data_IF_841277061314
#
_entry.id   IF_841277061314
#
_cell.length_a   1.000
_cell.length_b   1.000
_cell.length_c   1.000
_cell.angle_alpha   90.00
_cell.angle_beta   90.00
_cell.angle_gamma   90.00
#
_symmetry.space_group_name_H-M   'P 1'
#
loop_
_entity.id
_entity.type
_entity.pdbx_description
1 polymer ?
#
# COMPACT_ATOMS: atom_id res chain seq x y z
N UNK A 1 -32.74 13.60 9.35
CA UNK A 1 -31.59 14.53 9.62
C UNK A 1 -30.89 13.71 8.26
N UNK A 2 -30.22 14.77 7.69
CA UNK A 2 -29.55 14.97 6.50
C UNK A 2 -28.17 13.82 6.46
N UNK A 3 -27.94 13.02 5.80
CA UNK A 3 -26.64 12.27 5.61
C UNK A 3 -25.71 13.35 4.97
N UNK A 4 -24.70 13.00 5.98
CA UNK A 4 -23.48 13.94 5.14
C UNK A 4 -23.18 13.26 3.29
N UNK A 5 -23.08 14.34 2.49
CA UNK A 5 -22.53 14.01 1.43
C UNK A 5 -21.05 14.24 0.90
N UNK A 6 -20.79 14.52 2.12
CA UNK A 6 -19.26 14.94 1.77
C UNK A 6 -18.29 13.22 2.44
N UNK A 7 -17.45 12.83 1.30
CA UNK A 7 -16.73 11.76 1.52
C UNK A 7 -15.77 12.25 2.04
N UNK A 8 -14.92 11.34 2.76
CA UNK A 8 -13.96 11.69 3.66
C UNK A 8 -12.58 11.65 2.77
N UNK A 9 -11.56 12.73 3.17
CA UNK A 9 -9.96 13.09 2.24
C UNK A 9 -9.90 11.10 2.40
N UNK A 10 -9.47 11.00 3.27
CA UNK A 10 -8.88 9.84 2.95
C UNK A 10 -9.44 8.58 1.73
N UNK A 11 -10.78 8.79 1.45
CA UNK A 11 -11.94 7.77 0.52
C UNK A 11 -11.88 8.17 -0.92
N UNK A 12 -11.78 9.75 -0.69
CA UNK A 12 -11.12 10.31 -2.07
C UNK A 12 -9.90 9.97 -2.57
N UNK A 13 -9.07 9.96 -1.69
CA UNK A 13 -7.51 9.33 -2.04
C UNK A 13 -7.58 7.97 -2.29
N UNK A 14 -8.32 7.23 -1.91
CA UNK A 14 -8.13 6.06 -2.31
C UNK A 14 -9.29 5.60 -4.30
N UNK A 15 -9.85 6.40 -4.20
CA UNK A 15 -11.14 6.36 -4.93
C UNK A 15 -9.79 7.08 -6.66
N UNK A 16 -8.95 7.67 -6.27
CA UNK A 16 -8.07 8.50 -7.10
C UNK A 16 -7.05 6.76 -6.91
N UNK A 17 -6.57 6.47 -6.07
CA UNK A 17 -5.45 5.09 -6.34
C UNK A 17 -6.43 4.11 -7.15
N UNK A 18 -7.44 3.76 -7.01
CA UNK A 18 -8.63 2.87 -7.57
C UNK A 18 -8.24 3.16 -8.97
N UNK A 19 -8.65 4.52 -9.51
CA UNK A 19 -8.33 5.05 -10.82
C UNK A 19 -7.04 4.53 -11.69
N UNK A 20 -6.40 5.24 -11.06
CA UNK A 20 -4.62 5.01 -11.47
C UNK A 20 -4.45 3.35 -11.76
N UNK A 21 -4.52 2.97 -10.86
CA UNK A 21 -4.53 1.50 -10.93
C UNK A 21 -4.97 0.42 -12.52
N UNK A 22 -6.77 0.97 -12.42
CA UNK A 22 -7.66 0.60 -13.19
C UNK A 22 -7.28 0.91 -14.69
N UNK A 23 -6.14 2.27 -14.81
CA UNK A 23 -5.90 3.15 -16.12
C UNK A 23 -4.28 2.06 -16.35
N UNK A 24 -4.16 1.08 -15.38
CA UNK A 24 -2.87 0.90 -15.74
C UNK A 24 -1.36 1.34 -15.37
N UNK A 25 -1.84 2.48 -14.56
CA UNK A 25 -0.76 3.27 -14.36
C UNK A 25 0.65 2.98 -12.92
N UNK A 26 -0.78 2.21 -12.25
CA UNK A 26 0.07 1.21 -11.01
C UNK A 26 0.11 -0.40 -11.13
N UNK A 27 0.97 -1.06 -10.61
CA UNK A 27 0.74 -2.15 -10.52
C UNK A 27 0.01 -2.43 -9.06
N UNK A 28 0.73 -1.99 -8.28
CA UNK A 28 0.11 -2.20 -6.69
C UNK A 28 0.41 -0.63 -6.13
N UNK A 29 -0.68 -0.84 -5.34
CA UNK A 29 -0.79 0.66 -4.16
C UNK A 29 -0.72 0.47 -2.94
N UNK A 30 0.08 0.92 -2.12
CA UNK A 30 0.09 0.93 -0.64
C UNK A 30 -0.54 2.26 0.04
N UNK A 31 -1.80 2.45 0.68
CA UNK A 31 -2.06 3.20 1.54
C UNK A 31 -2.72 2.95 2.50
N UNK A 32 -2.32 3.91 3.89
CA UNK A 32 -2.27 3.81 4.77
C UNK A 32 -3.25 4.84 5.15
N UNK A 33 -4.40 4.35 6.45
CA UNK A 33 -5.64 5.26 6.42
C UNK A 33 -6.31 4.65 7.91
N UNK A 34 -7.19 5.50 8.12
CA UNK A 34 -7.62 5.17 9.66
C UNK A 34 -9.00 3.94 9.57
N UNK A 35 -8.78 3.02 10.72
CA UNK A 35 -9.05 1.60 10.39
C UNK A 35 -10.81 2.20 10.20
N UNK A 36 -11.54 3.21 10.75
CA UNK A 36 -12.75 3.27 10.94
C UNK A 36 -13.00 3.49 9.59
N UNK A 37 -12.56 3.53 8.22
CA UNK A 37 -13.31 3.28 7.03
C UNK A 37 -12.94 1.76 6.27
N UNK A 38 -12.15 1.18 7.04
CA UNK A 38 -12.23 -0.70 6.65
C UNK A 38 -13.31 -1.02 5.70
N UNK A 39 -14.43 -0.79 6.30
CA UNK A 39 -15.45 -1.47 5.22
C UNK A 39 -16.15 -0.86 3.90
N UNK A 40 -15.56 0.62 4.31
CA UNK A 40 -16.16 1.14 3.22
C UNK A 40 -15.04 0.93 2.07
N UNK A 41 -13.66 1.25 2.40
CA UNK A 41 -12.54 0.64 1.47
C UNK A 41 -13.16 -1.05 0.95
N UNK A 42 -12.94 -1.60 1.35
CA UNK A 42 -12.92 -2.93 1.47
C UNK A 42 -14.38 -3.31 0.34
N UNK A 43 -15.42 -2.54 0.56
CA UNK A 43 -16.73 -2.70 -0.48
C UNK A 43 -16.11 -2.37 -1.85
N UNK A 44 -15.37 -1.12 -1.78
CA UNK A 44 -14.67 -0.20 -2.99
C UNK A 44 -14.07 -1.09 -4.06
N UNK A 45 -13.18 -2.00 -3.17
CA UNK A 45 -12.20 -2.58 -3.94
C UNK A 45 -13.27 -4.03 -4.37
N UNK A 46 -13.58 -5.02 -3.72
CA UNK A 46 -14.58 -5.70 -3.98
C UNK A 46 -15.72 -5.56 -5.21
N UNK A 47 -16.35 -4.67 -5.03
CA UNK A 47 -17.19 -3.88 -5.94
C UNK A 47 -16.53 -4.00 -7.26
N UNK A 48 -14.91 -3.39 -7.40
CA UNK A 48 -14.69 -3.66 -9.06
C UNK A 48 -13.54 -5.04 -9.11
N UNK A 49 -13.61 -5.97 -8.03
CA UNK A 49 -12.84 -7.21 -8.60
C UNK A 49 -11.42 -6.66 -8.00
N UNK A 50 -11.19 -6.35 -7.08
CA UNK A 50 -9.71 -5.49 -7.03
C UNK A 50 -9.34 -6.28 -6.03
N UNK A 51 -8.10 -7.24 -5.89
CA UNK A 51 -7.41 -8.11 -4.97
C UNK A 51 -6.77 -6.84 -4.02
N UNK A 52 -6.80 -7.12 -2.46
CA UNK A 52 -6.61 -6.55 -1.79
C UNK A 52 -5.68 -7.33 -0.17
N UNK A 53 -4.84 -6.61 0.28
CA UNK A 53 -4.20 -7.49 1.66
C UNK A 53 -4.15 -6.03 2.73
N UNK A 54 -4.81 -6.40 3.98
CA UNK A 54 -5.01 -5.45 4.76
C UNK A 54 -3.95 -5.77 6.26
N UNK A 55 -3.12 -4.86 6.61
CA UNK A 55 -2.43 -5.40 7.30
C UNK A 55 -2.40 -3.74 8.58
N UNK A 56 -2.92 -4.17 9.72
CA UNK A 56 -2.80 -3.38 11.28
C UNK A 56 -1.13 -2.59 11.37
N UNK A 57 -1.67 -1.55 11.82
CA UNK A 57 -0.90 -0.63 11.92
C UNK A 57 -1.38 0.18 13.55
N UNK A 58 -0.20 -0.26 14.25
CA UNK A 58 -1.08 0.40 15.70
C UNK A 58 -2.54 -0.16 16.06
N UNK A 59 -3.09 0.93 16.81
CA UNK A 59 -4.74 0.32 16.99
C UNK A 59 -5.49 1.10 16.49
N UNK A 60 -5.00 2.15 15.58
CA UNK A 60 -5.94 2.78 14.59
C UNK A 60 -5.85 2.53 13.42
N UNK A 61 -4.82 2.99 12.72
CA UNK A 61 -4.59 2.74 11.16
C UNK A 61 -4.66 1.42 10.60
N UNK A 62 -4.77 1.50 8.92
CA UNK A 62 -3.97 0.08 8.21
C UNK A 62 -3.54 0.45 7.24
N UNK A 63 -2.91 -0.45 7.05
CA UNK A 63 -2.10 -0.45 5.27
C UNK A 63 -2.87 -1.22 4.61
N UNK A 64 -2.87 -0.70 3.33
CA UNK A 64 -4.29 -1.68 2.33
C UNK A 64 -3.48 -1.39 1.17
N UNK A 65 -2.59 -2.78 1.11
CA UNK A 65 -1.89 -2.94 -0.62
C UNK A 65 -2.99 -3.67 -1.21
N UNK A 66 -3.53 -2.96 -2.40
CA UNK A 66 -4.53 -3.52 -3.70
C UNK A 66 -3.60 -3.62 -4.84
N UNK A 67 -4.29 -4.46 -6.01
CA UNK A 67 -3.34 -4.29 -6.73
C UNK A 67 -3.25 -6.09 -7.53
N UNK A 68 -2.04 -5.88 -8.37
CA UNK A 68 -1.80 -7.27 -9.18
C UNK A 68 -1.73 -8.22 -8.18
N UNK A 69 -2.55 -9.83 -8.42
CA UNK A 69 -2.18 -10.40 -7.49
C UNK A 69 -0.95 -11.04 -7.03
N UNK A 70 0.30 -11.13 -8.39
CA UNK A 70 1.85 -11.31 -8.24
C UNK A 70 2.13 -10.29 -7.06
N UNK A 71 2.26 -8.82 -6.95
CA UNK A 71 2.51 -8.44 -5.95
C UNK A 71 2.04 -8.26 -4.57
N UNK A 72 0.63 -9.23 -4.93
CA UNK A 72 -0.02 -9.12 -3.04
C UNK A 72 0.22 -10.57 -2.75
N UNK A 73 0.98 -11.49 -3.47
CA UNK A 73 1.61 -12.77 -2.99
C UNK A 73 2.70 -12.50 -2.57
N UNK A 74 3.52 -11.34 -3.05
CA UNK A 74 5.13 -11.00 -2.49
C UNK A 74 4.86 -9.94 -1.16
N UNK A 75 3.87 -9.84 -1.03
CA UNK A 75 3.47 -8.80 -0.36
C UNK A 75 2.84 -9.65 1.22
N UNK A 76 2.61 -10.65 1.00
CA UNK A 76 2.24 -11.66 1.73
C UNK A 76 3.41 -12.32 2.60
N UNK A 77 4.18 -12.77 1.95
CA UNK A 77 5.65 -13.06 2.11
C UNK A 77 6.74 -11.97 3.00
N UNK A 78 6.38 -10.95 2.41
CA UNK A 78 7.66 -9.97 3.19
C UNK A 78 6.69 -8.85 4.09
N UNK A 79 5.49 -8.68 4.11
CA UNK A 79 5.30 -7.68 5.27
C UNK A 79 4.16 -8.36 6.20
N UNK A 80 5.02 -9.12 6.80
CA UNK A 80 4.47 -10.05 8.32
C UNK A 80 5.12 -8.74 9.09
N UNK A 81 5.91 -8.42 9.39
CA UNK A 81 5.90 -7.10 10.47
C UNK A 81 6.10 -5.70 10.33
N UNK A 82 5.96 -4.89 11.15
CA UNK A 82 6.07 -3.40 10.57
C UNK A 82 6.60 -3.08 9.68
N UNK A 83 6.16 -2.05 8.69
CA UNK A 83 7.00 -1.56 7.11
C UNK A 83 8.58 -1.00 7.73
N UNK A 84 8.88 -0.51 8.75
CA UNK A 84 9.91 0.02 9.45
C UNK A 84 11.01 -0.79 10.15
N UNK A 85 10.73 -2.38 9.65
CA UNK A 85 11.69 -3.43 10.27
C UNK A 85 11.73 -4.00 9.00
N UNK A 86 11.37 -3.75 7.83
CA UNK A 86 11.63 -4.80 6.52
C UNK A 86 13.13 -4.73 6.53
N UNK A 87 13.82 -5.97 5.88
CA UNK A 87 15.21 -5.40 5.58
C UNK A 87 15.49 -4.34 4.27
N UNK A 88 16.86 -4.11 4.42
CA UNK A 88 17.00 -3.03 2.94
C UNK A 88 16.26 -3.98 1.87
N UNK A 89 16.72 -5.27 1.39
CA UNK A 89 16.42 -6.52 0.22
C UNK A 89 14.90 -5.91 0.59
N UNK A 90 13.73 -6.23 1.77
CA UNK A 90 12.32 -6.18 1.51
C UNK A 90 12.04 -4.79 0.71
N UNK A 91 12.16 -3.49 1.34
CA UNK A 91 12.46 -2.03 1.49
C UNK A 91 11.94 -2.64 -0.30
N UNK A 92 13.17 -2.33 -0.82
CA UNK A 92 13.58 -2.46 -2.18
C UNK A 92 12.39 -2.92 -2.87
N UNK A 93 11.91 -4.77 -2.51
CA UNK A 93 11.26 -4.70 -3.39
C UNK A 93 9.64 -4.22 -3.20
N UNK A 94 9.40 -3.28 -1.89
CA UNK A 94 8.37 -3.18 -1.99
C UNK A 94 8.23 -1.34 -3.22
N UNK A 95 8.92 -0.96 -2.86
CA UNK A 95 9.30 0.53 -3.72
C UNK A 95 9.34 -0.30 -5.17
N UNK A 96 9.75 -1.17 -5.60
CA UNK A 96 9.67 -1.65 -6.70
C UNK A 96 8.18 -2.02 -7.18
N UNK A 97 7.53 -2.69 -5.86
CA UNK A 97 6.11 -3.08 -6.65
C UNK A 97 5.07 -1.87 -6.55
N UNK A 98 5.70 -0.65 -6.04
CA UNK A 98 4.48 0.37 -5.68
C UNK A 98 5.06 1.59 -7.22
N UNK A 99 5.87 1.46 -7.94
CA UNK A 99 6.59 1.80 -8.86
C UNK A 99 7.10 3.02 -8.62
N UNK A 100 8.01 3.29 -7.52
CA UNK A 100 9.06 4.11 -7.03
C UNK A 100 10.20 4.18 -7.93
N UNK A 101 10.95 5.11 -8.31
CA UNK A 101 12.09 5.48 -9.11
C UNK A 101 12.97 4.26 -8.83
N UNK A 102 13.52 3.43 -9.49
CA UNK A 102 14.50 2.33 -9.68
C UNK A 102 15.62 3.10 -9.23
N UNK A 103 15.99 3.97 -9.53
CA UNK A 103 17.63 4.69 -9.31
C UNK A 103 17.34 5.23 -8.06
N UNK A 104 16.49 5.81 -7.92
CA UNK A 104 16.20 6.23 -6.25
C UNK A 104 16.32 4.68 -4.99
N UNK A 105 15.33 4.10 -5.27
CA UNK A 105 15.51 2.47 -4.93
C UNK A 105 16.52 2.78 -4.19
N UNK A 106 17.50 2.40 -6.02
CA UNK A 106 18.65 1.76 -5.56
C UNK A 106 19.90 2.75 -4.47
N UNK A 107 19.80 3.73 -4.86
CA UNK A 107 20.50 4.72 -3.89
C UNK A 107 19.99 4.52 -2.22
N UNK A 108 18.71 4.11 -2.00
CA UNK A 108 17.84 4.27 -0.51
C UNK A 108 18.37 2.80 0.09
N UNK A 109 18.50 1.55 -1.11
CA UNK A 109 18.68 0.31 -0.27
C UNK A 109 20.48 0.10 -0.22
N UNK A 110 21.38 0.86 -1.10
CA UNK A 110 22.89 1.15 -0.49
C UNK A 110 23.27 1.50 0.64
N UNK A 111 22.34 3.38 0.87
CA UNK A 111 22.50 3.87 2.30
C UNK A 111 22.46 2.81 3.05
N UNK A 112 20.94 2.09 3.09
CA UNK A 112 20.55 0.99 3.92
C UNK A 112 21.25 -0.06 4.40
N UNK A 113 21.65 -0.66 3.11
CA UNK A 113 22.91 -1.73 3.59
C UNK A 113 24.46 -1.54 4.24
N UNK A 114 24.92 -0.05 3.43
CA UNK A 114 25.88 0.73 4.33
C UNK A 114 25.60 1.10 6.04
N UNK A 115 24.56 1.20 6.20
CA UNK A 115 24.41 1.82 7.90
C UNK A 115 24.42 0.31 8.43
N UNK A 116 23.30 -0.49 8.31
CA UNK A 116 23.53 -1.86 8.81
C UNK A 116 24.84 -2.80 8.59
N UNK A 117 25.64 -2.93 7.43
CA UNK A 117 26.42 -3.75 7.16
C UNK A 117 27.76 -2.91 8.16
N UNK A 118 27.71 -1.92 8.74
CA UNK A 118 28.75 -1.50 9.14
C UNK A 118 28.93 -1.46 10.56
#
# INVERSE_FOLDING_TARGET
>A
MQQSTVVPVDMKVLMNHIYEYKKGVRRMVLFTFNKQYEDVAIRRLESQNIKYVIQPVGSDRLNLYFGREECLNAIRMIATRPLNLLTPEEDFMLGAMLGYDICAQCERYCERKDRKGS
#
